data_IF_895668284935
#
_entry.id   IF_895668284935
#
_cell.length_a   1.000
_cell.length_b   1.000
_cell.length_c   1.000
_cell.angle_alpha   90.00
_cell.angle_beta   90.00
_cell.angle_gamma   90.00
#
_symmetry.space_group_name_H-M   'P 1'
#
loop_
_entity.id
_entity.type
_entity.pdbx_description
1 polymer ?
#
# COMPACT_ATOMS: atom_id res chain seq x y z
N UNK A 1 35.30 -32.72 15.12
CA UNK A 1 34.24 -31.65 14.94
C UNK A 1 33.35 -32.54 15.24
N UNK A 2 32.55 -32.54 16.53
CA UNK A 2 31.56 -33.10 17.47
C UNK A 2 30.01 -33.10 16.37
N UNK A 3 29.61 -34.34 17.03
CA UNK A 3 28.10 -35.12 16.55
C UNK A 3 27.22 -33.70 16.94
N UNK A 4 26.86 -32.56 18.14
CA UNK A 4 26.25 -31.87 18.60
C UNK A 4 26.42 -30.80 17.72
N UNK A 5 27.57 -30.41 17.21
CA UNK A 5 27.80 -29.50 15.88
C UNK A 5 26.66 -29.51 14.95
N UNK A 6 26.72 -30.78 14.60
CA UNK A 6 25.81 -31.15 13.54
C UNK A 6 24.09 -31.31 13.00
N UNK A 7 23.81 -31.46 14.49
CA UNK A 7 22.50 -31.26 14.83
C UNK A 7 22.06 -29.90 15.01
N UNK A 8 23.06 -29.25 15.52
CA UNK A 8 22.07 -27.67 15.77
C UNK A 8 22.54 -27.45 14.47
N UNK A 9 23.08 -27.49 12.87
CA UNK A 9 23.03 -26.71 12.03
C UNK A 9 22.18 -27.33 11.14
N UNK A 10 21.51 -28.69 11.35
CA UNK A 10 20.61 -29.39 11.07
C UNK A 10 19.39 -28.87 11.28
N UNK A 11 18.84 -28.34 12.83
CA UNK A 11 17.90 -27.69 13.15
C UNK A 11 17.68 -26.12 12.97
N UNK A 12 18.81 -25.63 12.58
CA UNK A 12 18.92 -24.07 11.84
C UNK A 12 18.54 -24.58 10.37
N UNK A 13 18.98 -25.13 9.29
CA UNK A 13 18.36 -25.36 8.31
C UNK A 13 16.85 -25.63 7.98
N UNK A 14 16.16 -26.15 8.82
CA UNK A 14 14.64 -26.61 9.27
C UNK A 14 14.30 -24.87 9.62
N UNK A 15 14.86 -24.10 10.36
CA UNK A 15 14.10 -23.23 10.69
C UNK A 15 13.97 -22.07 9.91
N UNK A 16 15.17 -22.54 8.94
CA UNK A 16 15.63 -21.26 7.75
C UNK A 16 14.48 -21.67 6.80
N UNK A 17 14.42 -22.94 6.26
CA UNK A 17 13.14 -23.50 5.58
C UNK A 17 11.42 -23.18 5.80
N UNK A 18 11.47 -23.32 7.75
CA UNK A 18 10.01 -23.04 7.92
C UNK A 18 10.11 -21.04 7.54
N UNK A 19 11.09 -20.62 8.02
CA UNK A 19 10.75 -19.53 7.92
C UNK A 19 10.93 -18.58 6.69
N UNK A 20 11.71 -19.12 5.46
CA UNK A 20 11.17 -18.64 4.03
C UNK A 20 9.76 -19.31 3.61
N UNK A 21 9.57 -20.40 4.03
CA UNK A 21 7.99 -20.93 3.71
C UNK A 21 6.70 -19.95 3.79
N UNK A 22 6.88 -19.23 5.32
CA UNK A 22 5.79 -18.56 6.03
C UNK A 22 5.89 -17.28 5.21
N UNK A 23 7.47 -16.27 5.13
CA UNK A 23 7.55 -15.23 4.28
C UNK A 23 7.30 -14.81 2.61
N UNK A 24 7.46 -16.02 2.37
CA UNK A 24 7.01 -15.96 0.95
C UNK A 24 5.75 -15.55 0.76
N UNK A 25 4.51 -16.22 0.89
CA UNK A 25 3.32 -15.91 0.72
C UNK A 25 3.24 -14.84 1.61
N UNK A 26 3.16 -14.59 2.32
CA UNK A 26 3.10 -13.28 3.47
C UNK A 26 3.57 -12.06 2.62
N UNK A 27 4.83 -12.16 1.69
CA UNK A 27 5.40 -10.91 1.51
C UNK A 27 4.74 -11.12 0.04
N UNK A 28 3.98 -11.69 -0.67
CA UNK A 28 3.49 -11.87 -1.86
C UNK A 28 1.85 -11.35 -1.49
N UNK A 29 1.03 -11.29 -0.72
CA UNK A 29 0.00 -10.76 -0.59
C UNK A 29 0.07 -9.50 0.50
N UNK A 30 1.14 -9.09 0.86
CA UNK A 30 1.32 -8.17 1.13
C UNK A 30 1.83 -6.76 -0.16
N UNK A 31 2.28 -7.34 -0.91
CA UNK A 31 2.71 -6.75 -2.12
C UNK A 31 1.44 -6.57 -2.92
N UNK A 32 0.69 -7.37 -2.94
CA UNK A 32 -0.80 -7.54 -3.79
C UNK A 32 -1.89 -6.57 -3.36
N UNK A 33 -1.82 -6.48 -1.81
CA UNK A 33 -2.65 -5.85 -0.87
C UNK A 33 -2.19 -4.38 -1.33
N UNK A 34 -0.87 -3.89 -1.68
CA UNK A 34 -0.58 -2.78 -1.52
C UNK A 34 -0.69 -2.20 -3.42
N UNK A 35 -0.39 -2.91 -3.80
CA UNK A 35 -1.10 -3.06 -5.56
C UNK A 35 -2.86 -2.49 -5.72
N UNK A 36 -3.74 -3.05 -4.75
CA UNK A 36 -4.83 -2.89 -4.72
C UNK A 36 -5.26 -1.49 -4.44
N UNK A 37 -4.32 -1.20 -2.85
CA UNK A 37 -4.53 0.23 -2.42
C UNK A 37 -4.08 1.06 -2.87
N UNK A 38 -3.34 1.17 -3.87
CA UNK A 38 -2.91 2.50 -4.74
C UNK A 38 -4.05 2.53 -5.96
N UNK A 39 -4.39 1.37 -6.38
CA UNK A 39 -5.65 1.10 -7.55
C UNK A 39 -6.57 1.95 -6.79
N UNK A 40 -6.99 1.80 -5.50
CA UNK A 40 -8.07 2.31 -4.94
C UNK A 40 -8.21 3.93 -4.54
N UNK A 41 -6.46 4.31 -4.10
CA UNK A 41 -6.52 5.89 -4.12
C UNK A 41 -6.54 6.33 -5.17
N UNK A 42 -5.76 5.99 -6.53
CA UNK A 42 -6.17 6.16 -7.87
C UNK A 42 -7.64 6.63 -8.51
N UNK A 43 -8.24 5.79 -8.15
CA UNK A 43 -9.83 5.93 -8.69
C UNK A 43 -10.28 6.93 -7.24
N UNK A 44 -10.47 6.79 -6.27
CA UNK A 44 -10.72 7.71 -5.45
C UNK A 44 -10.62 9.70 -5.50
N UNK A 45 -9.26 9.26 -6.29
CA UNK A 45 -8.89 10.64 -6.73
C UNK A 45 -9.43 11.36 -7.91
N UNK A 46 -9.56 10.46 -8.88
CA UNK A 46 -10.25 10.54 -9.79
C UNK A 46 -11.44 11.01 -9.69
N UNK A 47 -12.48 10.13 -8.57
CA UNK A 47 -13.73 10.40 -8.12
C UNK A 47 -13.68 11.92 -7.60
N UNK A 48 -12.83 11.97 -6.60
CA UNK A 48 -12.23 13.05 -5.82
C UNK A 48 -12.71 14.54 -6.97
N UNK A 49 -11.62 14.72 -7.74
CA UNK A 49 -11.58 15.80 -9.43
C UNK A 49 -13.10 15.95 -9.62
N UNK A 50 -13.89 14.72 -10.40
CA UNK A 50 -14.96 15.08 -10.55
C UNK A 50 -15.76 15.62 -10.08
N UNK A 51 -15.84 15.36 -8.27
CA UNK A 51 -16.87 15.69 -7.56
C UNK A 51 -16.77 17.03 -7.55
N UNK A 52 -15.22 17.54 -6.66
CA UNK A 52 -15.09 18.93 -6.95
C UNK A 52 -14.84 19.76 -7.75
N UNK A 53 -14.74 18.92 -8.91
CA UNK A 53 -15.24 20.13 -10.36
C UNK A 53 -16.88 20.52 -10.65
N UNK A 54 -17.38 19.81 -10.12
CA UNK A 54 -18.76 20.07 -10.20
C UNK A 54 -19.54 20.69 -8.77
N UNK A 55 -18.83 20.96 -7.83
CA UNK A 55 -18.85 21.53 -6.46
C UNK A 55 -18.44 22.66 -7.10
N UNK A 56 -17.22 23.40 -7.60
CA UNK A 56 -16.95 24.53 -8.33
C UNK A 56 -18.07 25.29 -8.97
N UNK A 57 -18.39 24.31 -10.13
CA UNK A 57 -19.60 24.45 -10.67
C UNK A 57 -20.89 25.35 -9.92
N UNK A 58 -21.21 24.51 -9.35
CA UNK A 58 -22.01 24.89 -8.59
C UNK A 58 -22.07 26.26 -7.13
N UNK A 59 -20.82 26.06 -6.66
CA UNK A 59 -20.88 27.49 -6.16
C UNK A 59 -20.23 28.94 -6.77
N UNK A 60 -20.09 28.70 -8.02
CA UNK A 60 -20.01 29.73 -9.56
C UNK A 60 -21.27 29.95 -9.48
N UNK A 61 -22.33 29.33 -9.74
CA UNK A 61 -23.83 29.74 -9.66
C UNK A 61 -24.24 30.40 -8.31
N UNK A 62 -23.79 29.81 -7.19
CA UNK A 62 -24.36 30.25 -5.69
C UNK A 62 -23.43 31.95 -5.45
N UNK A 63 -22.28 32.37 -6.34
CA UNK A 63 -21.75 33.51 -6.60
C UNK A 63 -22.46 34.06 -7.30
N UNK A 64 -22.78 34.24 -8.23
CA UNK A 64 -23.50 34.76 -9.31
C UNK A 64 -25.12 35.03 -8.83
N UNK A 65 -25.80 34.28 -8.26
CA UNK A 65 -27.08 34.76 -7.72
C UNK A 65 -26.78 35.40 -6.41
N UNK A 66 -25.57 35.59 -5.73
CA UNK A 66 -25.49 36.98 -4.23
C UNK A 66 -24.79 37.59 -5.05
N UNK A 67 -24.49 37.42 -6.24
CA UNK A 67 -24.01 39.70 -6.49
C UNK A 67 -24.95 39.60 -7.36
N UNK A 68 -26.18 39.03 -7.75
CA UNK A 68 -27.69 39.55 -8.62
C UNK A 68 -28.09 40.36 -7.11
N UNK A 69 -28.65 39.61 -6.38
CA UNK A 69 -29.45 40.05 -5.05
C UNK A 69 -28.32 40.93 -4.12
N UNK A 70 -27.37 41.13 -3.89
CA UNK A 70 -26.27 42.46 -4.01
C UNK A 70 -27.02 43.84 -4.43
N UNK A 71 -26.85 43.55 -5.89
CA UNK A 71 -26.74 44.32 -6.62
C UNK A 71 -28.22 44.68 -6.75
N UNK A 72 -29.44 44.33 -6.37
CA UNK A 72 -30.54 44.04 -6.36
C UNK A 72 -31.26 45.08 -5.46
N UNK A 73 -30.51 44.64 -4.08
CA UNK A 73 -30.69 45.27 -2.76
C UNK A 73 -30.20 46.55 -2.86
N UNK A 74 -29.15 46.84 -3.10
CA UNK A 74 -28.32 48.50 -3.38
C UNK A 74 -29.52 49.10 -4.18
N UNK A 75 -29.70 48.81 -4.91
CA UNK A 75 -30.65 49.35 -6.46
C UNK A 75 -32.34 49.64 -5.55
N UNK A 76 -32.96 49.00 -4.81
CA UNK A 76 -34.14 49.16 -3.88
C UNK A 76 -33.55 50.48 -2.61
N UNK A 77 -32.45 50.06 -2.24
CA UNK A 77 -32.16 51.04 -0.64
C UNK A 77 -31.63 52.38 -1.36
N UNK A 78 -30.96 52.62 -1.99
CA UNK A 78 -30.63 53.51 -2.72
C UNK A 78 -29.10 53.73 -2.34
N UNK A 79 -28.84 52.76 -2.00
CA UNK A 79 -26.81 52.42 -1.80
C UNK A 79 -26.86 52.87 0.12
N UNK A 80 -28.10 52.79 1.08
CA UNK A 80 -27.81 52.96 2.21
C UNK A 80 -27.69 51.70 3.14
N UNK A 81 -26.06 51.41 3.25
CA UNK A 81 -25.19 50.12 3.46
C UNK A 81 -26.06 49.30 4.69
N UNK A 82 -26.21 49.88 5.66
CA UNK A 82 -27.52 49.18 6.54
C UNK A 82 -28.34 48.68 6.20
N UNK A 83 -28.99 48.64 4.80
CA UNK A 83 -30.25 47.72 4.46
C UNK A 83 -29.73 46.93 3.63
N UNK A 84 -28.77 46.29 3.73
CA UNK A 84 -27.83 45.22 2.62
C UNK A 84 -26.66 44.81 3.27
N UNK A 85 -26.22 44.48 4.19
CA UNK A 85 -25.08 43.81 4.91
C UNK A 85 -25.21 42.29 4.89
N UNK A 86 -26.59 41.95 4.91
CA UNK A 86 -26.74 40.36 4.69
C UNK A 86 -26.32 39.81 3.22
N UNK A 87 -26.54 40.74 2.22
CA UNK A 87 -26.47 40.13 1.25
C UNK A 87 -24.92 40.23 1.05
N UNK A 88 -23.55 41.66 1.36
CA UNK A 88 -22.35 41.63 1.18
C UNK A 88 -21.98 40.29 2.27
N UNK A 89 -22.64 39.71 3.07
CA UNK A 89 -22.20 38.59 4.07
C UNK A 89 -22.11 36.90 3.19
N UNK A 90 -23.39 37.18 2.45
CA UNK A 90 -23.69 36.01 2.06
C UNK A 90 -22.90 35.88 0.74
N UNK A 91 -23.07 36.83 0.26
CA UNK A 91 -21.90 37.18 -1.30
C UNK A 91 -20.21 36.19 -0.58
N UNK A 92 -20.03 37.02 0.28
CA UNK A 92 -18.83 37.01 1.15
C UNK A 92 -18.52 35.24 0.97
N UNK A 93 -19.68 34.95 2.22
CA UNK A 93 -19.38 33.46 2.47
C UNK A 93 -19.32 32.51 0.91
N UNK A 94 -20.09 33.16 -0.42
CA UNK A 94 -20.16 32.12 -1.54
C UNK A 94 -18.94 32.23 -1.89
N UNK A 95 -18.24 33.19 -2.29
CA UNK A 95 -16.99 33.67 -2.33
C UNK A 95 -15.69 32.46 -1.67
N UNK A 96 -16.08 32.66 -0.85
CA UNK A 96 -15.57 31.32 0.17
C UNK A 96 -15.64 30.36 -0.19
N UNK A 97 -16.19 29.90 0.61
CA UNK A 97 -17.07 28.24 -0.53
C UNK A 97 -16.29 28.12 -1.73
N UNK A 98 -16.51 29.27 -2.91
CA UNK A 98 -16.04 28.86 -4.07
C UNK A 98 -14.52 28.21 -3.91
N UNK A 99 -13.68 29.79 -3.44
CA UNK A 99 -12.40 29.38 -3.21
C UNK A 99 -11.49 27.79 -2.53
N UNK A 100 -12.29 27.73 -1.58
CA UNK A 100 -11.91 26.32 -0.78
C UNK A 100 -12.04 25.23 -1.77
N UNK A 101 -13.52 25.24 -3.00
CA UNK A 101 -13.84 24.03 -3.83
C UNK A 101 -12.67 23.97 -5.04
N UNK A 102 -11.92 25.35 -5.17
CA UNK A 102 -11.05 25.91 -6.03
C UNK A 102 -9.69 25.20 -5.70
N UNK A 103 -9.67 25.24 -4.35
CA UNK A 103 -8.61 24.88 -3.97
C UNK A 103 -8.14 23.02 -3.92
N UNK A 104 -9.62 22.68 -3.63
CA UNK A 104 -9.78 21.41 -3.10
C UNK A 104 -9.37 20.90 -5.17
N UNK A 105 -9.97 20.90 -5.78
CA UNK A 105 -9.80 20.78 -6.94
C UNK A 105 -8.05 21.02 -7.59
N UNK A 106 -7.28 22.21 -7.22
CA UNK A 106 -6.05 22.25 -7.81
C UNK A 106 -5.22 21.32 -6.37
N UNK A 107 -5.48 20.97 -5.18
CA UNK A 107 -4.84 19.88 -4.62
C UNK A 107 -5.05 18.25 -5.08
N UNK A 108 -6.12 18.13 -5.78
CA UNK A 108 -6.49 16.52 -6.71
C UNK A 108 -5.48 16.57 -7.66
N UNK A 109 -5.61 17.60 -8.53
CA UNK A 109 -4.91 17.26 -9.46
C UNK A 109 -3.46 17.49 -9.21
N UNK A 110 -3.00 17.92 -8.37
CA UNK A 110 -1.46 17.71 -7.85
C UNK A 110 -1.13 16.38 -7.47
N UNK A 111 -2.21 15.91 -6.78
CA UNK A 111 -1.76 14.05 -6.43
C UNK A 111 -2.17 13.59 -7.49
N UNK A 112 -2.91 13.97 -8.51
CA UNK A 112 -3.13 12.78 -9.91
C UNK A 112 -2.01 12.97 -10.54
N UNK A 113 -1.08 13.68 -10.29
CA UNK A 113 0.25 13.97 -10.96
C UNK A 113 1.48 12.82 -10.50
N UNK A 114 1.41 13.71 -9.14
CA UNK A 114 2.27 12.77 -8.14
C UNK A 114 2.90 11.49 -7.81
N UNK A 115 1.11 11.18 -7.72
CA UNK A 115 1.11 9.31 -7.03
C UNK A 115 1.39 8.69 -8.05
N UNK A 116 0.94 9.12 -9.69
CA UNK A 116 1.60 7.91 -10.52
C UNK A 116 2.97 7.59 -10.75
N UNK A 117 3.82 8.37 -10.29
CA UNK A 117 5.11 9.01 -10.54
C UNK A 117 5.76 8.01 -9.15
N UNK A 118 5.24 8.50 -8.22
CA UNK A 118 5.99 7.25 -7.05
C UNK A 118 5.17 6.05 -7.28
N UNK A 119 4.12 5.85 -8.01
CA UNK A 119 3.89 4.39 -7.99
C UNK A 119 4.63 3.63 -9.18
N UNK A 120 5.13 4.53 -9.70
CA UNK A 120 6.27 4.08 -10.84
C UNK A 120 7.52 3.19 -10.46
N UNK A 121 7.87 4.43 -9.75
CA UNK A 121 9.21 4.11 -8.62
C UNK A 121 9.18 2.66 -7.88
N UNK A 122 7.91 2.49 -7.05
CA UNK A 122 7.68 1.59 -6.23
C UNK A 122 7.28 0.29 -7.15
N UNK A 123 6.69 0.28 -8.13
CA UNK A 123 6.23 -0.91 -8.92
C UNK A 123 7.52 -1.46 -9.77
N UNK A 124 8.73 -1.39 -9.98
CA UNK A 124 9.72 -1.49 -10.14
C UNK A 124 10.36 -2.88 -9.50
N UNK A 125 11.04 -1.91 -7.91
CA UNK A 125 11.21 -2.87 -7.08
C UNK A 125 10.14 -4.02 -6.27
N UNK A 126 8.80 -3.53 -6.47
CA UNK A 126 7.83 -4.65 -6.13
C UNK A 126 7.51 -5.60 -7.15
N UNK A 127 7.30 -5.48 -8.30
CA UNK A 127 7.78 -6.69 -9.36
C UNK A 127 8.82 -7.19 -9.57
N UNK A 128 9.99 -6.99 -9.07
CA UNK A 128 11.10 -8.04 -8.83
C UNK A 128 11.43 -8.50 -7.64
N UNK A 129 10.43 -8.21 -6.88
CA UNK A 129 10.27 -9.39 -5.37
C UNK A 129 9.51 -9.63 -5.60
N UNK A 130 8.48 -9.81 -5.98
CA UNK A 130 7.20 -10.60 -6.76
C UNK A 130 8.16 -11.88 -7.30
N UNK A 131 8.85 -11.70 -8.57
CA UNK A 131 8.86 -12.79 -9.59
C UNK A 131 10.34 -13.48 -8.40
N UNK A 132 11.08 -12.75 -7.86
CA UNK A 132 11.78 -13.64 -6.87
C UNK A 132 11.33 -14.23 -5.79
N UNK A 133 9.79 -14.00 -5.22
CA UNK A 133 9.51 -14.65 -4.41
C UNK A 133 8.38 -16.12 -5.45
N UNK A 134 8.08 -15.47 -6.17
CA UNK A 134 7.17 -16.75 -6.77
C UNK A 134 8.28 -18.03 -8.00
N UNK A 135 9.18 -17.49 -8.08
CA UNK A 135 9.88 -18.77 -8.84
C UNK A 135 11.62 -18.73 -7.79
N UNK A 136 11.90 -18.17 -7.61
CA UNK A 136 13.48 -18.28 -7.23
C UNK A 136 13.05 -19.18 -5.56
N UNK A 137 12.32 -18.53 -4.64
CA UNK A 137 12.09 -19.01 -3.40
C UNK A 137 11.58 -20.15 -3.63
N UNK A 138 10.76 -20.51 -4.42
CA UNK A 138 10.28 -21.86 -4.44
C UNK A 138 11.22 -23.02 -5.01
N UNK A 139 11.84 -22.62 -5.51
CA UNK A 139 12.77 -23.33 -6.07
C UNK A 139 13.89 -23.69 -5.02
N UNK A 140 14.11 -22.53 -4.48
CA UNK A 140 15.12 -22.86 -2.93
C UNK A 140 14.72 -23.48 -1.82
N UNK A 141 13.43 -23.46 -1.28
CA UNK A 141 12.97 -24.24 -0.68
C UNK A 141 12.96 -25.34 -1.20
N UNK A 142 12.14 -26.03 -2.07
CA UNK A 142 12.52 -27.99 -2.32
C UNK A 142 14.02 -27.87 -2.23
N UNK A 143 15.10 -26.59 -2.92
CA UNK A 143 16.44 -27.89 -3.05
C UNK A 143 17.04 -27.90 -1.46
N UNK A 144 16.52 -26.67 -0.40
CA UNK A 144 16.67 -26.96 0.79
C UNK A 144 16.18 -27.97 1.89
N UNK A 145 14.59 -28.55 1.47
CA UNK A 145 14.50 -29.69 1.82
C UNK A 145 15.00 -31.11 1.51
N UNK A 146 15.23 -30.53 0.31
CA UNK A 146 16.03 -32.31 -0.30
C UNK A 146 17.06 -32.43 0.65
N UNK A 147 18.23 -31.43 0.87
CA UNK A 147 19.17 -31.17 1.50
C UNK A 147 19.34 -31.53 3.16
N UNK A 148 18.16 -31.26 3.59
CA UNK A 148 17.81 -31.57 5.18
C UNK A 148 17.71 -33.22 5.09
N UNK A 149 16.99 -33.34 4.35
CA UNK A 149 16.07 -34.76 4.19
C UNK A 149 17.58 -35.77 3.86
N UNK A 150 18.41 -35.47 3.53
CA UNK A 150 19.63 -36.00 2.79
C UNK A 150 20.57 -35.99 3.96
N UNK A 151 20.65 -34.92 4.86
CA UNK A 151 21.57 -35.14 5.89
C UNK A 151 20.80 -35.60 6.92
N UNK A 152 19.29 -35.69 7.32
CA UNK A 152 18.49 -36.44 8.30
C UNK A 152 18.97 -37.82 7.70
N UNK A 153 19.20 -38.39 6.45
CA UNK A 153 18.73 -39.86 6.23
C UNK A 153 20.58 -40.27 6.49
N UNK A 154 22.03 -39.49 6.45
CA UNK A 154 22.97 -39.66 6.94
C UNK A 154 23.18 -39.49 8.44
N UNK A 155 22.32 -39.08 9.22
CA UNK A 155 22.80 -39.26 10.46
C UNK A 155 21.92 -40.55 11.00
N UNK A 156 20.95 -40.88 10.61
CA UNK A 156 20.35 -41.72 11.12
C UNK A 156 21.12 -43.48 10.48
N UNK A 157 22.31 -43.24 9.52
CA UNK A 157 22.98 -44.42 8.73
C UNK A 157 24.57 -44.37 10.37
N UNK A 158 24.50 -43.44 10.25
CA UNK A 158 25.82 -42.75 11.24
C UNK A 158 25.79 -43.35 12.71
N UNK A 159 24.30 -42.68 13.28
CA UNK A 159 24.12 -43.83 14.45
C UNK A 159 23.78 -45.35 14.72
N UNK A 160 23.93 -45.67 13.71
CA UNK A 160 23.25 -47.25 13.31
C UNK A 160 24.78 -48.19 13.45
N UNK A 161 25.79 -48.32 14.51
CA UNK A 161 26.69 -48.75 14.95
C UNK A 161 26.70 -50.41 14.89
N UNK A 162 26.92 -51.82 14.62
CA UNK A 162 26.68 -52.49 14.67
C UNK A 162 26.86 -53.36 16.13
N UNK A 163 25.94 -54.49 16.53
CA UNK A 163 26.36 -55.03 18.19
C UNK A 163 27.74 -56.01 17.86
N UNK A 164 28.49 -55.03 18.84
CA UNK A 164 29.93 -56.00 18.79
C UNK A 164 30.07 -57.28 18.84
N UNK A 165 30.52 -58.49 18.45
CA UNK A 165 30.44 -59.45 18.28
C UNK A 165 31.19 -59.74 19.50
N UNK A 166 30.03 -61.16 20.31
CA UNK A 166 31.13 -61.60 21.32
C UNK A 166 32.10 -62.65 20.71
N UNK A 167 33.19 -62.05 21.51
CA UNK A 167 34.33 -62.70 21.63
C UNK A 167 34.17 -64.05 22.10
N UNK A 168 34.81 -64.96 20.69
CA UNK A 168 34.88 -66.47 21.71
C UNK A 168 36.72 -66.25 21.88
N UNK A 169 36.96 -67.45 23.54
CA UNK A 169 38.11 -67.49 23.17
C UNK A 169 37.51 -68.91 24.73
N UNK A 170 37.77 -69.95 24.14
CA UNK A 170 38.05 -70.97 25.19
C UNK A 170 37.04 -72.03 25.74
#
# INVERSE_FOLDING_TARGET
MSPSARVNSLDALKALHAALARYGPEALEALGAAEMEIRRVLDYLHQQLKHWQRQVERRHEEVYRARADLAHARAIRQGERSGYVEQELALRKAQDRLREAEEKVAVVKRWLVHLPQAVNEYEGPARRLAGLLDADLKQGLAVLENKIALLEAYMAVSTTEPPTPPGGTS
#
